data_IF_879095382526
#
_entry.id   IF_879095382526
#
_cell.length_a   1.000
_cell.length_b   1.000
_cell.length_c   1.000
_cell.angle_alpha   90.00
_cell.angle_beta   90.00
_cell.angle_gamma   90.00
#
_symmetry.space_group_name_H-M   'P 1'
#
loop_
_entity.id
_entity.type
_entity.pdbx_description
1 polymer ?
2 non-polymer ?
3 non-polymer ?
4 water ?
#
# COMPACT_ATOMS: atom_id res chain seq x y z
N UNK A 3 -1.96 25.40 4.59
CA UNK A 3 -3.00 24.62 3.93
C UNK A 3 -4.36 25.11 4.42
N UNK A 4 -5.36 24.91 3.55
CA UNK A 4 -6.75 25.12 3.96
C UNK A 4 -7.08 24.29 5.20
N UNK A 5 -8.10 24.68 5.97
CA UNK A 5 -8.54 23.78 7.03
C UNK A 5 -9.16 22.52 6.46
N UNK A 6 -8.94 21.38 7.08
CA UNK A 6 -9.66 20.17 6.68
C UNK A 6 -11.17 20.41 6.82
N UNK A 7 -11.94 19.79 5.95
CA UNK A 7 -13.40 19.95 5.95
C UNK A 7 -14.07 18.69 6.46
N UNK A 8 -14.46 18.72 7.75
CA UNK A 8 -15.04 17.52 8.34
C UNK A 8 -16.43 17.22 7.81
N UNK A 9 -17.21 18.25 7.47
CA UNK A 9 -18.52 17.99 6.88
C UNK A 9 -18.36 17.25 5.54
N UNK A 10 -17.41 17.66 4.74
CA UNK A 10 -17.04 17.00 3.51
C UNK A 10 -16.58 15.57 3.75
N UNK A 11 -15.70 15.38 4.75
CA UNK A 11 -15.25 14.01 5.07
C UNK A 11 -16.44 13.15 5.45
N UNK A 12 -17.33 13.69 6.27
CA UNK A 12 -18.53 12.96 6.68
C UNK A 12 -19.35 12.51 5.44
N UNK A 13 -19.53 13.42 4.52
CA UNK A 13 -20.28 13.12 3.29
C UNK A 13 -19.57 12.03 2.48
N UNK A 14 -18.24 12.06 2.40
CA UNK A 14 -17.51 11.00 1.68
C UNK A 14 -17.78 9.65 2.27
N UNK A 15 -17.69 9.54 3.60
CA UNK A 15 -17.91 8.28 4.25
C UNK A 15 -19.34 7.80 4.01
N UNK A 16 -20.30 8.72 4.15
CA UNK A 16 -21.68 8.31 3.98
C UNK A 16 -21.94 7.85 2.56
N UNK A 17 -21.32 8.52 1.59
CA UNK A 17 -21.43 8.07 0.20
C UNK A 17 -20.82 6.69 0.03
N UNK A 18 -19.66 6.45 0.61
CA UNK A 18 -19.05 5.11 0.50
C UNK A 18 -19.96 4.06 1.05
N UNK A 19 -20.62 4.28 2.18
CA UNK A 19 -21.57 3.30 2.73
C UNK A 19 -22.71 3.09 1.74
N UNK A 20 -23.21 4.17 1.10
CA UNK A 20 -24.32 4.04 0.15
C UNK A 20 -23.91 3.26 -1.08
N UNK A 21 -22.62 3.10 -1.32
CA UNK A 21 -22.10 2.41 -2.48
C UNK A 21 -21.63 0.99 -2.17
N UNK A 22 -21.72 0.59 -0.89
CA UNK A 22 -21.49 -0.82 -0.55
C UNK A 22 -20.38 -1.07 0.45
N UNK A 23 -19.74 -0.01 0.94
CA UNK A 23 -18.75 -0.26 2.03
C UNK A 23 -19.50 -0.53 3.32
N UNK A 24 -19.25 -1.64 4.02
CA UNK A 24 -19.90 -1.79 5.31
C UNK A 24 -19.52 -0.70 6.30
N UNK A 25 -18.27 -0.26 6.26
CA UNK A 25 -17.73 0.76 7.14
C UNK A 25 -16.69 1.56 6.36
N UNK A 26 -16.52 2.82 6.82
CA UNK A 26 -15.51 3.68 6.22
C UNK A 26 -15.06 4.67 7.28
N UNK A 27 -13.79 5.05 7.28
CA UNK A 27 -13.29 5.89 8.37
C UNK A 27 -12.07 6.65 7.86
N UNK A 28 -11.69 7.72 8.57
CA UNK A 28 -10.60 8.60 8.17
C UNK A 28 -10.04 9.31 9.41
N UNK A 29 -8.72 9.43 9.42
CA UNK A 29 -8.01 10.20 10.40
C UNK A 29 -7.19 11.23 9.66
N UNK A 30 -7.18 12.44 10.20
CA UNK A 30 -6.23 13.49 9.73
C UNK A 30 -5.41 13.90 10.94
N UNK A 31 -4.10 13.99 10.77
CA UNK A 31 -3.21 14.64 11.73
C UNK A 31 -2.81 15.96 11.10
N UNK A 32 -3.47 17.06 11.53
CA UNK A 32 -3.25 18.38 10.96
C UNK A 32 -2.33 19.15 11.88
N UNK A 33 -1.02 18.94 11.73
CA UNK A 33 -0.02 19.64 12.49
C UNK A 33 -0.33 19.63 13.99
N UNK A 34 -0.70 18.46 14.50
CA UNK A 34 -0.96 18.36 15.93
C UNK A 34 -2.39 18.45 16.39
N UNK A 35 -3.32 18.71 15.42
CA UNK A 35 -4.73 18.70 15.74
C UNK A 35 -5.33 17.51 14.97
N UNK A 36 -6.05 16.65 15.69
CA UNK A 36 -6.58 15.45 15.07
C UNK A 36 -8.00 15.67 14.54
N UNK A 37 -8.27 15.06 13.40
CA UNK A 37 -9.62 14.92 12.90
C UNK A 37 -9.91 13.42 12.74
N UNK A 38 -11.06 12.96 13.18
CA UNK A 38 -11.36 11.53 13.09
C UNK A 38 -12.83 11.31 12.90
N UNK A 39 -13.17 10.55 11.87
CA UNK A 39 -14.56 10.26 11.58
C UNK A 39 -14.68 8.81 11.10
N UNK A 40 -15.80 8.19 11.39
CA UNK A 40 -16.07 6.81 10.98
C UNK A 40 -17.57 6.66 10.84
N UNK A 41 -18.01 5.80 9.95
CA UNK A 41 -19.40 5.47 9.79
C UNK A 41 -19.49 3.99 9.44
N UNK A 42 -20.54 3.34 9.99
CA UNK A 42 -20.81 1.97 9.66
C UNK A 42 -20.08 0.93 10.51
N UNK A 43 -19.90 -0.25 9.94
CA UNK A 43 -19.59 -1.42 10.76
C UNK A 43 -18.25 -2.02 10.38
N UNK A 44 -17.52 -2.42 11.41
CA UNK A 44 -16.33 -3.26 11.26
C UNK A 44 -16.68 -4.70 10.94
N UNK A 45 -17.79 -5.16 11.48
CA UNK A 45 -18.23 -6.55 11.27
C UNK A 45 -19.72 -6.44 10.96
N UNK A 46 -20.08 -6.79 9.73
CA UNK A 46 -21.43 -6.61 9.25
C UNK A 46 -22.39 -7.68 9.78
N UNK A 47 -21.84 -8.81 10.24
CA UNK A 47 -22.65 -9.88 10.76
C UNK A 47 -23.03 -9.62 12.22
N UNK A 48 -22.10 -9.08 13.00
CA UNK A 48 -22.35 -8.79 14.37
C UNK A 48 -22.83 -7.38 14.58
N UNK A 49 -22.61 -6.46 13.63
CA UNK A 49 -22.99 -5.10 13.80
C UNK A 49 -22.02 -4.22 14.51
N UNK A 50 -20.85 -4.77 14.96
CA UNK A 50 -19.90 -3.92 15.66
C UNK A 50 -19.46 -2.73 14.83
N UNK A 51 -19.51 -1.54 15.43
CA UNK A 51 -19.18 -0.33 14.69
C UNK A 51 -17.70 -0.28 14.36
N UNK A 52 -17.41 0.30 13.20
CA UNK A 52 -16.03 0.62 12.82
C UNK A 52 -15.56 1.86 13.53
N UNK A 53 -14.27 1.91 13.84
CA UNK A 53 -13.69 3.11 14.46
C UNK A 53 -12.32 3.36 13.84
N UNK A 54 -11.82 4.58 14.07
CA UNK A 54 -10.51 4.92 13.52
C UNK A 54 -9.34 4.22 14.23
N UNK A 55 -9.58 3.50 15.33
CA UNK A 55 -8.48 2.72 15.95
C UNK A 55 -8.50 1.28 15.51
N UNK A 56 -9.44 0.86 14.68
CA UNK A 56 -9.44 -0.52 14.20
C UNK A 56 -8.26 -0.80 13.30
N UNK A 57 -7.55 -1.91 13.55
CA UNK A 57 -6.47 -2.29 12.66
C UNK A 57 -7.02 -2.84 11.35
N UNK A 58 -6.21 -2.80 10.30
CA UNK A 58 -6.65 -3.25 8.99
C UNK A 58 -5.41 -3.57 8.15
N UNK A 59 -5.69 -4.25 7.02
CA UNK A 59 -4.63 -4.60 6.04
C UNK A 59 -4.42 -3.45 5.07
N UNK A 60 -3.21 -2.91 5.03
CA UNK A 60 -2.91 -1.64 4.32
C UNK A 60 -2.50 -1.89 2.86
N UNK A 61 -2.43 -3.16 2.42
CA UNK A 61 -2.08 -3.44 1.03
C UNK A 61 -0.75 -2.76 0.67
N UNK A 62 -0.75 -2.14 -0.50
CA UNK A 62 0.47 -1.64 -1.13
C UNK A 62 1.09 -0.42 -0.48
N UNK A 63 0.49 0.11 0.60
CA UNK A 63 1.27 0.96 1.49
C UNK A 63 2.52 0.25 1.93
N UNK A 64 2.48 -1.09 2.00
CA UNK A 64 3.65 -1.90 2.28
C UNK A 64 4.80 -1.58 1.36
N UNK A 65 4.51 -1.21 0.09
CA UNK A 65 5.64 -0.91 -0.80
C UNK A 65 6.46 0.27 -0.31
N UNK A 66 5.83 1.27 0.37
CA UNK A 66 6.57 2.36 0.94
C UNK A 66 7.42 1.91 2.12
N UNK A 67 6.95 0.98 2.96
CA UNK A 67 7.79 0.42 4.00
C UNK A 67 8.98 -0.29 3.39
N UNK A 68 8.75 -1.15 2.37
CA UNK A 68 9.84 -1.82 1.70
C UNK A 68 10.84 -0.83 1.09
N UNK A 69 10.33 0.23 0.46
CA UNK A 69 11.21 1.23 -0.15
C UNK A 69 12.06 1.95 0.92
N UNK A 70 11.49 2.26 2.09
CA UNK A 70 12.31 2.91 3.14
C UNK A 70 13.41 1.96 3.55
N UNK A 71 13.15 0.67 3.76
CA UNK A 71 14.25 -0.22 4.11
C UNK A 71 15.33 -0.21 3.04
N UNK A 72 14.93 -0.36 1.76
CA UNK A 72 15.95 -0.38 0.68
C UNK A 72 16.71 0.92 0.64
N UNK A 73 16.07 2.07 0.82
CA UNK A 73 16.81 3.32 0.75
C UNK A 73 17.74 3.52 1.94
N UNK A 74 17.39 2.97 3.10
CA UNK A 74 18.37 2.97 4.21
C UNK A 74 19.55 2.08 3.85
N UNK A 75 19.30 0.96 3.16
CA UNK A 75 20.44 0.13 2.71
C UNK A 75 21.31 0.87 1.72
N UNK A 76 20.74 1.73 0.87
CA UNK A 76 21.51 2.62 -0.01
C UNK A 76 22.35 3.56 0.86
N UNK A 77 21.76 4.19 1.87
CA UNK A 77 22.49 5.06 2.78
C UNK A 77 23.67 4.36 3.44
N UNK A 78 23.52 3.11 3.77
CA UNK A 78 24.53 2.29 4.45
C UNK A 78 25.56 1.76 3.46
N UNK A 79 25.41 1.99 2.16
CA UNK A 79 26.41 1.50 1.18
C UNK A 79 26.22 0.06 0.77
N UNK A 80 25.05 -0.52 1.07
CA UNK A 80 24.85 -1.96 0.79
C UNK A 80 24.14 -2.20 -0.51
N UNK A 81 23.64 -1.12 -1.14
CA UNK A 81 22.76 -1.24 -2.30
C UNK A 81 23.03 -0.01 -3.17
N UNK A 82 23.09 -0.19 -4.47
CA UNK A 82 23.23 0.92 -5.42
C UNK A 82 21.97 0.85 -6.29
N UNK A 83 21.22 1.98 -6.33
CA UNK A 83 19.94 1.96 -7.06
C UNK A 83 20.14 1.70 -8.54
N UNK A 84 21.30 2.04 -9.10
CA UNK A 84 21.45 1.83 -10.52
C UNK A 84 22.17 0.55 -10.85
N UNK A 85 22.52 -0.29 -9.86
CA UNK A 85 23.00 -1.64 -10.14
C UNK A 85 21.84 -2.51 -10.61
N UNK A 86 22.23 -3.54 -11.38
CA UNK A 86 21.38 -4.61 -11.84
C UNK A 86 20.76 -5.39 -10.71
N UNK A 87 19.49 -5.76 -10.73
CA UNK A 87 18.96 -6.71 -9.74
C UNK A 87 19.82 -7.97 -9.70
N UNK A 88 20.18 -8.47 -10.87
CA UNK A 88 20.92 -9.75 -10.91
C UNK A 88 22.30 -9.62 -10.29
N UNK A 89 22.84 -8.40 -10.11
CA UNK A 89 24.11 -8.28 -9.37
C UNK A 89 23.97 -8.84 -7.94
N UNK A 90 22.79 -8.63 -7.33
CA UNK A 90 22.56 -9.08 -5.94
C UNK A 90 21.84 -10.40 -5.84
N UNK A 91 21.05 -10.71 -6.85
CA UNK A 91 20.24 -11.93 -6.85
C UNK A 91 20.58 -12.65 -8.15
N UNK A 92 21.68 -13.35 -8.22
CA UNK A 92 22.18 -13.83 -9.52
C UNK A 92 21.19 -14.76 -10.16
N UNK A 93 21.04 -14.58 -11.46
CA UNK A 93 20.14 -15.42 -12.24
C UNK A 93 18.67 -15.18 -12.00
N UNK A 94 18.30 -14.13 -11.25
CA UNK A 94 16.87 -13.99 -10.91
C UNK A 94 16.05 -13.64 -12.13
N UNK A 95 16.49 -12.62 -12.88
CA UNK A 95 15.67 -12.01 -13.91
C UNK A 95 16.31 -12.32 -15.27
N UNK A 96 15.51 -12.34 -16.34
CA UNK A 96 16.07 -12.72 -17.66
C UNK A 96 16.96 -11.64 -18.23
N UNK A 97 16.96 -10.42 -17.72
CA UNK A 97 17.69 -9.31 -18.32
C UNK A 97 18.52 -8.67 -17.21
N UNK A 98 19.85 -8.68 -17.39
CA UNK A 98 20.75 -8.11 -16.37
C UNK A 98 20.74 -6.60 -16.46
N UNK A 99 19.97 -5.95 -17.27
CA UNK A 99 19.95 -4.46 -17.29
C UNK A 99 18.74 -3.99 -16.50
N UNK A 100 17.91 -4.89 -15.96
CA UNK A 100 16.82 -4.43 -15.08
C UNK A 100 17.49 -4.04 -13.73
N UNK A 101 17.32 -2.77 -13.38
CA UNK A 101 18.00 -2.22 -12.22
C UNK A 101 17.05 -2.07 -11.02
N UNK A 102 17.68 -1.87 -9.84
CA UNK A 102 16.90 -1.68 -8.62
C UNK A 102 15.99 -0.49 -8.74
N UNK A 103 16.51 0.62 -9.26
CA UNK A 103 15.69 1.85 -9.43
C UNK A 103 14.48 1.59 -10.29
N UNK A 104 14.69 0.84 -11.38
CA UNK A 104 13.58 0.50 -12.28
C UNK A 104 12.54 -0.35 -11.58
N UNK A 105 12.97 -1.34 -10.79
CA UNK A 105 11.99 -2.15 -10.05
C UNK A 105 11.18 -1.26 -9.11
N UNK A 106 11.90 -0.38 -8.38
CA UNK A 106 11.20 0.37 -7.31
C UNK A 106 10.24 1.44 -7.85
N UNK A 107 10.38 1.79 -9.13
CA UNK A 107 9.51 2.77 -9.79
C UNK A 107 8.60 2.12 -10.81
N UNK A 108 8.55 0.79 -10.85
CA UNK A 108 7.63 0.11 -11.78
C UNK A 108 7.96 0.38 -13.23
N UNK A 109 9.24 0.47 -13.54
CA UNK A 109 9.70 0.65 -14.90
C UNK A 109 10.49 -0.54 -15.38
N UNK A 110 10.41 -1.67 -14.70
CA UNK A 110 11.22 -2.84 -15.01
C UNK A 110 10.69 -3.71 -16.16
N UNK A 111 9.42 -3.59 -16.49
CA UNK A 111 8.75 -4.49 -17.44
C UNK A 111 8.30 -5.78 -16.79
N UNK A 112 8.51 -6.00 -15.50
CA UNK A 112 8.10 -7.33 -14.97
C UNK A 112 6.59 -7.48 -14.95
N UNK A 113 6.14 -8.58 -15.52
CA UNK A 113 4.68 -8.86 -15.58
C UNK A 113 4.12 -9.05 -14.16
N UNK A 114 2.93 -8.55 -13.90
CA UNK A 114 2.28 -8.69 -12.61
C UNK A 114 1.50 -10.01 -12.56
N UNK A 115 2.05 -11.01 -11.85
CA UNK A 115 1.43 -12.32 -11.73
C UNK A 115 0.03 -12.22 -11.12
N UNK A 116 -0.28 -11.18 -10.35
CA UNK A 116 -1.64 -11.13 -9.77
C UNK A 116 -2.70 -10.89 -10.85
N UNK A 117 -2.35 -10.48 -12.08
CA UNK A 117 -3.37 -10.43 -13.13
C UNK A 117 -3.90 -11.82 -13.45
N UNK A 118 -3.08 -12.85 -13.29
CA UNK A 118 -3.52 -14.24 -13.48
C UNK A 118 -4.33 -14.65 -12.25
N UNK A 119 -3.80 -14.40 -11.07
CA UNK A 119 -4.44 -14.88 -9.86
C UNK A 119 -5.85 -14.33 -9.72
N UNK A 120 -6.04 -13.07 -10.08
CA UNK A 120 -7.31 -12.40 -9.74
C UNK A 120 -8.11 -12.01 -10.95
N UNK A 121 -7.99 -12.79 -12.04
CA UNK A 121 -8.85 -12.54 -13.20
C UNK A 121 -10.31 -12.67 -12.81
N UNK A 122 -10.63 -13.60 -11.89
CA UNK A 122 -11.94 -13.68 -11.27
C UNK A 122 -11.74 -13.38 -9.81
N UNK A 123 -12.52 -12.45 -9.26
CA UNK A 123 -12.22 -11.88 -7.95
C UNK A 123 -12.38 -12.88 -6.82
N UNK A 124 -13.57 -13.45 -6.65
CA UNK A 124 -13.77 -14.32 -5.45
C UNK A 124 -13.06 -15.67 -5.68
N UNK A 125 -13.18 -16.29 -6.85
CA UNK A 125 -12.42 -17.57 -7.03
C UNK A 125 -10.93 -17.30 -6.85
N UNK A 126 -10.38 -16.19 -7.34
CA UNK A 126 -8.95 -15.94 -7.19
C UNK A 126 -8.60 -15.79 -5.71
N UNK A 127 -9.42 -15.06 -4.93
CA UNK A 127 -9.19 -14.96 -3.49
C UNK A 127 -9.26 -16.33 -2.82
N UNK A 128 -10.24 -17.15 -3.17
CA UNK A 128 -10.34 -18.45 -2.56
C UNK A 128 -9.11 -19.30 -2.93
N UNK A 129 -8.54 -19.09 -4.12
CA UNK A 129 -7.36 -19.85 -4.53
C UNK A 129 -6.13 -19.46 -3.71
N UNK A 130 -5.88 -18.20 -3.42
CA UNK A 130 -4.65 -17.78 -2.81
C UNK A 130 -4.77 -17.61 -1.32
N UNK A 131 -5.96 -17.49 -0.73
CA UNK A 131 -6.04 -16.93 0.63
C UNK A 131 -5.28 -17.72 1.65
N UNK A 132 -5.21 -19.05 1.47
CA UNK A 132 -4.60 -19.96 2.41
C UNK A 132 -3.36 -20.58 1.83
N UNK A 133 -2.76 -19.97 0.84
CA UNK A 133 -1.52 -20.48 0.27
C UNK A 133 -0.34 -19.69 0.81
N UNK A 134 0.79 -20.39 0.92
CA UNK A 134 2.07 -19.77 1.31
C UNK A 134 2.98 -19.92 0.12
N UNK A 135 3.49 -18.80 -0.40
CA UNK A 135 4.42 -18.76 -1.49
C UNK A 135 5.79 -18.37 -0.99
N UNK A 136 6.84 -18.89 -1.61
CA UNK A 136 8.14 -18.25 -1.44
C UNK A 136 8.23 -17.03 -2.33
N UNK A 137 9.22 -16.16 -2.08
CA UNK A 137 9.49 -15.06 -2.99
C UNK A 137 9.78 -15.56 -4.39
N UNK A 138 10.62 -16.58 -4.49
CA UNK A 138 10.95 -17.17 -5.77
C UNK A 138 9.73 -17.72 -6.49
N UNK A 139 8.77 -18.33 -5.79
CA UNK A 139 7.58 -18.85 -6.44
C UNK A 139 6.89 -17.73 -7.23
N UNK A 140 6.77 -16.54 -6.57
CA UNK A 140 6.06 -15.43 -7.23
C UNK A 140 6.85 -14.89 -8.41
N UNK A 141 8.19 -14.78 -8.28
CA UNK A 141 8.99 -14.33 -9.40
C UNK A 141 8.81 -15.32 -10.59
N UNK A 142 8.85 -16.61 -10.31
CA UNK A 142 8.67 -17.57 -11.40
C UNK A 142 7.32 -17.43 -12.06
N UNK A 143 6.26 -17.17 -11.29
CA UNK A 143 4.95 -16.94 -11.91
C UNK A 143 5.01 -15.76 -12.82
N UNK A 144 5.66 -14.66 -12.45
CA UNK A 144 5.79 -13.53 -13.37
C UNK A 144 6.56 -13.85 -14.61
N UNK A 145 7.66 -14.60 -14.45
CA UNK A 145 8.58 -14.81 -15.58
C UNK A 145 8.04 -15.84 -16.55
N UNK A 146 6.94 -16.51 -16.23
CA UNK A 146 6.24 -17.30 -17.26
C UNK A 146 5.76 -16.41 -18.39
N UNK A 147 5.57 -15.14 -18.09
CA UNK A 147 5.18 -14.15 -19.07
C UNK A 147 6.39 -13.35 -19.51
N UNK A 148 6.36 -12.89 -20.77
CA UNK A 148 7.46 -12.01 -21.16
C UNK A 148 7.37 -10.69 -20.42
N UNK A 149 8.54 -10.05 -20.39
CA UNK A 149 8.42 -8.68 -19.85
C UNK A 149 7.50 -7.91 -20.77
N UNK A 150 6.94 -6.84 -20.24
CA UNK A 150 5.96 -6.03 -20.96
C UNK A 150 6.60 -4.84 -21.69
N UNK A 151 7.84 -4.51 -21.43
CA UNK A 151 8.49 -3.35 -22.05
C UNK A 151 9.98 -3.52 -21.79
N UNK A 152 10.78 -2.68 -22.50
CA UNK A 152 12.23 -2.66 -22.29
C UNK A 152 12.58 -2.12 -20.88
N UNK A 153 13.73 -2.49 -20.30
CA UNK A 153 14.08 -2.03 -18.92
C UNK A 153 14.08 -0.50 -18.89
N UNK A 154 13.34 0.01 -17.93
CA UNK A 154 13.21 1.41 -17.69
C UNK A 154 12.24 2.16 -18.53
N UNK A 155 11.70 1.49 -19.58
CA UNK A 155 11.09 2.27 -20.64
C UNK A 155 9.72 2.78 -20.39
N UNK A 156 8.94 2.14 -19.59
CA UNK A 156 7.51 2.40 -19.47
C UNK A 156 7.14 2.21 -17.99
N UNK A 157 6.25 3.00 -17.47
CA UNK A 157 5.61 2.74 -16.15
C UNK A 157 4.56 1.65 -16.30
N UNK A 158 4.66 0.61 -15.52
CA UNK A 158 3.63 -0.44 -15.50
C UNK A 158 3.63 -1.00 -14.10
N UNK A 159 2.60 -0.58 -13.34
CA UNK A 159 2.57 -1.01 -11.94
C UNK A 159 2.59 -2.52 -11.85
N UNK A 160 3.43 -3.10 -10.99
CA UNK A 160 3.51 -4.55 -10.90
C UNK A 160 3.97 -4.94 -9.50
N UNK A 161 3.12 -5.78 -8.88
CA UNK A 161 3.52 -6.33 -7.58
C UNK A 161 4.85 -7.08 -7.65
N UNK A 162 5.16 -7.70 -8.78
CA UNK A 162 6.41 -8.42 -8.88
C UNK A 162 7.59 -7.58 -8.46
N UNK A 163 7.56 -6.27 -8.78
CA UNK A 163 8.65 -5.40 -8.40
C UNK A 163 8.94 -5.37 -6.91
N UNK A 164 7.89 -5.40 -6.10
CA UNK A 164 8.10 -5.35 -4.65
C UNK A 164 8.23 -6.73 -4.05
N UNK A 165 7.98 -7.81 -4.79
CA UNK A 165 8.50 -9.13 -4.44
C UNK A 165 10.04 -9.11 -4.58
N UNK A 166 10.56 -8.60 -5.71
CA UNK A 166 11.97 -8.41 -5.85
C UNK A 166 12.52 -7.59 -4.70
N UNK A 167 11.83 -6.52 -4.32
CA UNK A 167 12.28 -5.72 -3.18
C UNK A 167 12.46 -6.54 -1.90
N UNK A 168 11.52 -7.39 -1.57
CA UNK A 168 11.61 -8.21 -0.36
C UNK A 168 12.80 -9.14 -0.47
N UNK A 169 12.99 -9.73 -1.67
CA UNK A 169 14.14 -10.64 -1.82
C UNK A 169 15.47 -9.93 -1.60
N UNK A 170 15.55 -8.71 -2.15
CA UNK A 170 16.72 -7.91 -2.00
C UNK A 170 16.98 -7.63 -0.53
N UNK A 171 15.94 -7.22 0.18
CA UNK A 171 16.10 -6.89 1.61
C UNK A 171 16.64 -8.12 2.32
N UNK A 172 16.02 -9.28 2.09
CA UNK A 172 16.39 -10.49 2.87
C UNK A 172 17.80 -10.91 2.47
N UNK A 173 18.14 -10.85 1.20
CA UNK A 173 19.47 -11.33 0.79
C UNK A 173 20.51 -10.40 1.36
N UNK A 174 20.36 -9.07 1.28
CA UNK A 174 21.45 -8.20 1.63
C UNK A 174 21.60 -8.03 3.14
N UNK A 175 20.56 -8.27 3.90
CA UNK A 175 20.60 -8.12 5.32
C UNK A 175 20.78 -9.43 6.05
N UNK A 176 20.40 -10.53 5.43
CA UNK A 176 20.45 -11.80 6.14
C UNK A 176 19.30 -11.90 7.15
N UNK A 177 18.31 -11.03 7.08
CA UNK A 177 17.20 -11.03 8.04
C UNK A 177 15.91 -11.12 7.25
N UNK A 178 14.84 -11.47 7.98
CA UNK A 178 13.53 -11.46 7.31
C UNK A 178 13.04 -10.03 7.14
N UNK A 179 12.09 -9.84 6.18
CA UNK A 179 11.54 -8.48 6.06
C UNK A 179 10.85 -8.10 7.36
N UNK A 180 10.17 -9.00 8.05
CA UNK A 180 9.54 -8.63 9.32
C UNK A 180 10.56 -8.01 10.27
N UNK A 181 11.72 -8.62 10.41
CA UNK A 181 12.74 -8.09 11.34
C UNK A 181 13.21 -6.73 10.87
N UNK A 182 13.42 -6.54 9.56
CA UNK A 182 13.88 -5.25 9.06
C UNK A 182 12.83 -4.18 9.27
N UNK A 183 11.56 -4.48 8.93
CA UNK A 183 10.52 -3.49 9.19
C UNK A 183 10.48 -3.15 10.65
N UNK A 184 10.54 -4.13 11.52
CA UNK A 184 10.45 -3.86 12.96
C UNK A 184 11.59 -2.97 13.42
N UNK A 185 12.84 -3.30 13.07
CA UNK A 185 13.99 -2.63 13.62
C UNK A 185 14.18 -1.26 12.98
N UNK A 186 13.86 -1.13 11.71
CA UNK A 186 14.14 0.12 11.00
C UNK A 186 12.99 1.12 11.03
N UNK A 187 11.77 0.66 11.25
CA UNK A 187 10.59 1.49 11.08
C UNK A 187 9.65 1.34 12.28
N UNK A 188 9.12 0.15 12.56
CA UNK A 188 8.05 0.04 13.56
C UNK A 188 8.52 0.44 14.94
N UNK A 189 9.65 -0.09 15.36
CA UNK A 189 10.16 0.29 16.70
C UNK A 189 10.58 1.73 16.74
N UNK A 190 11.43 2.25 15.88
CA UNK A 190 11.88 3.66 16.01
C UNK A 190 10.70 4.65 15.96
N UNK A 191 9.61 4.38 15.24
CA UNK A 191 8.48 5.32 15.17
C UNK A 191 7.42 4.93 16.18
N UNK A 192 7.63 3.90 16.98
CA UNK A 192 6.63 3.47 17.96
C UNK A 192 5.29 3.16 17.37
N UNK A 193 5.31 2.38 16.26
CA UNK A 193 4.05 2.05 15.56
C UNK A 193 3.39 0.84 16.20
N UNK A 194 2.71 1.06 17.31
CA UNK A 194 2.22 0.00 18.18
C UNK A 194 1.08 -0.80 17.57
N UNK A 195 0.48 -0.31 16.49
CA UNK A 195 -0.59 -0.98 15.81
C UNK A 195 -0.15 -1.62 14.51
N UNK A 196 1.17 -1.67 14.27
CA UNK A 196 1.68 -2.04 12.95
C UNK A 196 2.43 -3.35 13.05
N UNK A 197 2.10 -4.26 12.13
CA UNK A 197 2.60 -5.63 12.18
C UNK A 197 2.89 -6.16 10.81
N UNK A 198 3.80 -7.13 10.75
CA UNK A 198 3.99 -7.95 9.53
C UNK A 198 4.09 -9.39 10.08
N UNK A 199 3.00 -10.11 9.91
CA UNK A 199 2.81 -11.42 10.55
C UNK A 199 2.83 -12.55 9.54
N UNK A 200 3.03 -12.29 8.27
CA UNK A 200 3.03 -13.29 7.22
C UNK A 200 3.80 -14.53 7.63
N UNK A 201 3.26 -15.72 7.40
CA UNK A 201 1.98 -16.04 6.72
C UNK A 201 0.82 -16.22 7.67
N UNK A 202 0.87 -15.72 8.92
CA UNK A 202 -0.30 -15.82 9.78
C UNK A 202 -1.49 -15.09 9.16
N UNK A 203 -2.67 -15.65 9.37
CA UNK A 203 -3.94 -15.12 8.86
C UNK A 203 -4.69 -14.26 9.88
N UNK A 204 -4.31 -14.28 11.13
CA UNK A 204 -4.99 -13.53 12.14
C UNK A 204 -4.51 -12.06 12.10
N UNK A 205 -5.44 -11.14 12.30
CA UNK A 205 -5.08 -9.75 12.52
C UNK A 205 -5.03 -9.51 14.02
N UNK A 206 -3.89 -9.13 14.57
CA UNK A 206 -3.78 -8.94 16.02
C UNK A 206 -4.68 -7.82 16.50
N UNK A 207 -5.35 -8.03 17.63
CA UNK A 207 -6.13 -7.01 18.29
C UNK A 207 -7.39 -6.65 17.53
N UNK A 208 -8.01 -5.57 17.97
CA UNK A 208 -9.31 -5.17 17.41
C UNK A 208 -9.11 -4.62 16.01
N UNK A 209 -9.90 -5.18 15.09
CA UNK A 209 -9.71 -4.87 13.68
C UNK A 209 -11.01 -4.75 12.93
N UNK A 210 -10.95 -4.04 11.80
CA UNK A 210 -12.06 -4.12 10.87
C UNK A 210 -12.00 -5.44 10.14
N UNK A 211 -13.16 -6.07 9.97
CA UNK A 211 -13.22 -7.20 9.04
C UNK A 211 -13.25 -6.63 7.62
N UNK A 212 -12.78 -7.44 6.67
CA UNK A 212 -12.79 -7.08 5.26
C UNK A 212 -13.88 -7.79 4.53
N UNK A 213 -14.52 -7.08 3.60
CA UNK A 213 -15.63 -7.67 2.84
C UNK A 213 -15.41 -7.51 1.37
N UNK A 214 -15.10 -8.62 0.72
CA UNK A 214 -14.81 -8.64 -0.71
C UNK A 214 -16.11 -8.58 -1.49
N UNK A 215 -16.22 -7.63 -2.42
CA UNK A 215 -17.40 -7.53 -3.27
C UNK A 215 -17.23 -8.52 -4.42
N UNK A 216 -18.24 -9.36 -4.69
CA UNK A 216 -18.08 -10.32 -5.80
C UNK A 216 -18.20 -9.62 -7.14
N UNK A 217 -17.75 -10.29 -8.19
CA UNK A 217 -17.85 -9.73 -9.52
C UNK A 217 -19.29 -9.60 -9.97
N UNK A 218 -20.20 -10.40 -9.41
CA UNK A 218 -21.60 -10.29 -9.82
C UNK A 218 -22.27 -9.12 -9.14
N UNK A 219 -22.79 -8.15 -9.89
CA UNK A 219 -23.47 -7.02 -9.24
C UNK A 219 -24.56 -7.56 -8.32
N UNK A 220 -24.62 -6.90 -7.16
CA UNK A 220 -25.60 -7.24 -6.16
C UNK A 220 -25.29 -8.52 -5.41
N UNK A 221 -24.19 -9.22 -5.67
CA UNK A 221 -23.92 -10.50 -4.99
C UNK A 221 -23.53 -10.32 -3.53
N UNK A 222 -23.75 -11.34 -2.74
CA UNK A 222 -23.43 -11.31 -1.31
C UNK A 222 -21.94 -11.09 -1.08
N UNK A 223 -21.61 -10.31 -0.06
CA UNK A 223 -20.23 -10.03 0.28
C UNK A 223 -19.58 -11.26 0.93
N UNK A 224 -18.27 -11.35 0.69
CA UNK A 224 -17.45 -12.44 1.23
C UNK A 224 -16.54 -11.89 2.31
N UNK A 225 -16.55 -12.52 3.48
CA UNK A 225 -15.60 -12.10 4.55
C UNK A 225 -14.22 -12.49 4.13
N UNK A 226 -13.34 -11.54 3.88
CA UNK A 226 -11.99 -11.81 3.39
C UNK A 226 -10.93 -11.41 4.42
N UNK A 227 -11.35 -11.19 5.65
CA UNK A 227 -10.45 -10.72 6.70
C UNK A 227 -9.17 -11.52 6.86
N UNK A 228 -9.34 -12.84 6.97
CA UNK A 228 -8.19 -13.69 7.35
C UNK A 228 -7.61 -14.42 6.16
N UNK A 229 -6.38 -14.01 5.81
CA UNK A 229 -5.70 -14.60 4.66
C UNK A 229 -4.22 -14.41 4.92
N UNK A 230 -3.38 -15.17 4.22
CA UNK A 230 -1.95 -15.11 4.46
C UNK A 230 -1.35 -13.85 3.84
N UNK A 231 -1.96 -13.32 2.79
CA UNK A 231 -1.40 -12.24 1.95
C UNK A 231 -0.02 -12.69 1.42
N UNK A 232 0.18 -13.98 1.26
CA UNK A 232 1.47 -14.48 0.78
C UNK A 232 1.72 -14.16 -0.70
N UNK A 233 0.64 -13.92 -1.42
CA UNK A 233 0.72 -13.48 -2.79
C UNK A 233 1.31 -12.09 -2.92
N UNK A 234 1.42 -11.34 -1.81
CA UNK A 234 1.99 -9.99 -1.88
C UNK A 234 3.24 -9.84 -1.00
N UNK A 235 3.22 -10.25 0.26
CA UNK A 235 4.41 -10.17 1.11
C UNK A 235 4.92 -8.74 1.18
N UNK A 236 6.17 -8.49 0.82
CA UNK A 236 6.75 -7.13 0.82
C UNK A 236 6.15 -6.18 -0.18
N UNK A 237 5.22 -6.63 -1.02
CA UNK A 237 4.41 -5.79 -1.89
C UNK A 237 3.08 -5.42 -1.23
N UNK A 238 2.67 -6.06 -0.13
CA UNK A 238 1.32 -5.79 0.35
C UNK A 238 0.85 -6.34 1.67
N UNK A 239 1.66 -6.96 2.53
CA UNK A 239 1.07 -7.68 3.69
C UNK A 239 1.13 -6.95 5.02
N UNK A 240 1.54 -5.67 5.11
CA UNK A 240 1.54 -4.99 6.43
C UNK A 240 0.11 -4.77 6.96
N UNK A 241 0.00 -4.86 8.30
CA UNK A 241 -1.18 -4.50 9.06
C UNK A 241 -0.92 -3.21 9.78
N UNK A 242 -1.83 -2.25 9.82
CA UNK A 242 -1.57 -1.02 10.60
C UNK A 242 -2.89 -0.39 11.00
N UNK A 243 -2.77 0.90 11.41
CA UNK A 243 -3.90 1.69 11.81
C UNK A 243 -3.76 3.07 11.16
N UNK A 244 -4.83 3.85 11.23
CA UNK A 244 -4.81 5.21 10.65
C UNK A 244 -3.77 6.04 11.38
N UNK A 245 -3.68 5.95 12.72
CA UNK A 245 -2.71 6.75 13.45
C UNK A 245 -1.31 6.39 12.99
N UNK A 246 -1.02 5.08 12.92
CA UNK A 246 0.35 4.66 12.56
C UNK A 246 0.73 5.01 11.12
N UNK A 247 -0.18 4.90 10.16
CA UNK A 247 0.23 5.28 8.83
C UNK A 247 0.40 6.81 8.75
N UNK A 248 -0.40 7.59 9.50
CA UNK A 248 -0.14 9.04 9.54
C UNK A 248 1.24 9.30 10.13
N UNK A 249 1.60 8.61 11.21
CA UNK A 249 2.92 8.78 11.80
C UNK A 249 4.02 8.46 10.75
N UNK A 250 3.82 7.32 10.07
CA UNK A 250 4.85 6.87 9.10
C UNK A 250 5.04 7.87 7.96
N UNK A 251 3.96 8.27 7.30
CA UNK A 251 4.15 9.16 6.15
C UNK A 251 4.60 10.53 6.60
N UNK A 252 4.17 10.98 7.79
CA UNK A 252 4.72 12.28 8.26
C UNK A 252 6.22 12.17 8.51
N UNK A 253 6.67 11.09 9.10
CA UNK A 253 8.08 10.86 9.40
C UNK A 253 8.86 10.82 8.09
N UNK A 254 8.31 10.14 7.09
CA UNK A 254 8.98 10.02 5.79
C UNK A 254 9.17 11.39 5.17
N UNK A 255 8.07 12.13 5.03
CA UNK A 255 8.12 13.38 4.24
C UNK A 255 8.88 14.46 4.99
N UNK A 256 8.88 14.44 6.30
CA UNK A 256 9.64 15.38 7.10
C UNK A 256 11.10 15.00 7.24
N UNK A 257 11.56 13.92 6.61
CA UNK A 257 12.99 13.64 6.49
C UNK A 257 13.57 12.81 7.62
N UNK A 258 12.73 12.05 8.36
CA UNK A 258 13.23 11.30 9.49
C UNK A 258 13.66 9.89 9.18
N UNK A 259 13.45 9.38 7.99
CA UNK A 259 13.63 7.93 7.78
C UNK A 259 14.79 7.58 6.88
N UNK A 260 15.53 8.57 6.35
CA UNK A 260 16.67 8.29 5.44
C UNK A 260 17.38 9.61 5.22
N UNK A 261 18.51 9.56 4.53
CA UNK A 261 19.19 10.80 4.21
C UNK A 261 18.37 11.65 3.27
N UNK A 262 18.67 12.95 3.25
CA UNK A 262 18.04 13.90 2.32
C UNK A 262 18.28 13.39 0.90
N UNK A 263 19.45 12.87 0.59
CA UNK A 263 19.75 12.46 -0.79
C UNK A 263 18.82 11.33 -1.20
N UNK A 264 18.61 10.36 -0.28
CA UNK A 264 17.78 9.20 -0.66
C UNK A 264 16.31 9.61 -0.73
N UNK A 265 15.86 10.56 0.13
CA UNK A 265 14.47 11.03 -0.03
C UNK A 265 14.24 11.72 -1.36
N UNK A 266 15.29 12.43 -1.80
CA UNK A 266 15.12 13.09 -3.13
C UNK A 266 15.06 12.04 -4.22
N UNK A 267 15.83 10.93 -4.12
CA UNK A 267 15.70 9.86 -5.11
C UNK A 267 14.30 9.28 -5.08
N UNK A 268 13.76 9.13 -3.87
CA UNK A 268 12.43 8.53 -3.70
C UNK A 268 11.36 9.36 -4.35
N UNK A 269 11.58 10.66 -4.49
CA UNK A 269 10.62 11.59 -5.04
C UNK A 269 10.93 12.04 -6.47
N UNK A 270 11.73 11.25 -7.18
CA UNK A 270 11.92 11.50 -8.64
C UNK A 270 10.72 10.84 -9.33
N UNK A 271 9.79 11.68 -9.82
CA UNK A 271 8.51 11.14 -10.27
C UNK A 271 8.53 10.62 -11.70
N UNK A 272 8.01 9.38 -11.86
CA UNK A 272 7.65 8.80 -13.14
C UNK A 272 6.19 9.07 -13.35
N UNK A 273 5.78 9.54 -14.50
CA UNK A 273 4.39 9.80 -14.78
C UNK A 273 3.52 8.58 -14.75
N UNK A 274 2.44 8.63 -13.99
CA UNK A 274 1.43 7.57 -13.95
C UNK A 274 0.24 7.90 -14.83
N UNK A 275 -0.26 9.12 -14.61
CA UNK A 275 -1.31 9.70 -15.42
C UNK A 275 -1.23 11.21 -15.23
N UNK A 276 -2.21 11.94 -15.74
CA UNK A 276 -2.03 13.39 -15.74
C UNK A 276 -2.10 14.00 -14.35
N UNK A 277 -2.55 13.28 -13.33
CA UNK A 277 -2.61 13.82 -11.97
C UNK A 277 -1.84 12.95 -10.99
N UNK A 278 -0.98 12.06 -11.48
CA UNK A 278 -0.29 11.18 -10.56
C UNK A 278 1.13 10.85 -11.04
N UNK A 279 2.02 10.66 -10.04
CA UNK A 279 3.37 10.17 -10.32
C UNK A 279 3.68 8.99 -9.39
N UNK A 280 4.78 8.33 -9.70
CA UNK A 280 5.32 7.26 -8.86
C UNK A 280 6.82 7.49 -8.72
N UNK A 281 7.29 7.45 -7.50
CA UNK A 281 8.70 7.67 -7.22
C UNK A 281 9.39 6.32 -7.04
N UNK A 282 9.93 6.10 -5.83
CA UNK A 282 10.51 4.80 -5.46
C UNK A 282 9.61 4.26 -4.34
N UNK A 283 8.65 3.39 -4.69
CA UNK A 283 7.69 2.88 -3.68
C UNK A 283 6.87 4.00 -3.05
N UNK A 284 6.52 5.02 -3.82
CA UNK A 284 5.83 6.21 -3.29
C UNK A 284 4.97 6.78 -4.40
N UNK A 285 3.74 7.16 -4.07
CA UNK A 285 2.85 7.83 -5.02
C UNK A 285 2.73 9.31 -4.78
N UNK A 286 2.53 10.05 -5.86
CA UNK A 286 2.11 11.44 -5.77
C UNK A 286 0.72 11.59 -6.39
N UNK A 287 -0.20 12.23 -5.67
CA UNK A 287 -1.51 12.56 -6.21
C UNK A 287 -1.69 14.07 -6.23
N UNK A 288 -2.12 14.63 -7.36
CA UNK A 288 -2.32 16.05 -7.53
C UNK A 288 -3.80 16.32 -7.34
N UNK A 289 -4.12 17.13 -6.35
CA UNK A 289 -5.50 17.39 -5.94
C UNK A 289 -6.07 18.61 -6.65
N UNK A 290 -7.39 18.76 -6.63
CA UNK A 290 -8.03 19.72 -7.51
C UNK A 290 -7.63 21.14 -7.19
N UNK A 291 -7.26 21.45 -5.97
CA UNK A 291 -6.97 22.81 -5.52
C UNK A 291 -5.50 23.12 -5.71
N UNK A 292 -4.78 22.28 -6.47
CA UNK A 292 -3.40 22.63 -6.75
C UNK A 292 -2.39 22.20 -5.70
N UNK A 293 -2.75 21.34 -4.81
CA UNK A 293 -1.88 20.74 -3.76
C UNK A 293 -1.55 19.33 -4.26
N UNK A 294 -0.29 18.91 -4.18
CA UNK A 294 0.09 17.51 -4.33
C UNK A 294 0.34 16.87 -2.94
N UNK A 295 -0.03 15.60 -2.85
CA UNK A 295 0.20 14.82 -1.62
C UNK A 295 0.90 13.51 -1.95
N UNK A 296 1.48 12.90 -0.95
CA UNK A 296 2.52 11.88 -1.16
C UNK A 296 2.28 10.74 -0.22
N UNK A 297 2.33 9.50 -0.71
CA UNK A 297 2.04 8.35 0.13
C UNK A 297 1.74 7.15 -0.70
N UNK A 298 0.72 6.38 -0.36
CA UNK A 298 0.41 5.24 -1.19
C UNK A 298 -1.01 4.85 -0.91
N UNK A 299 -1.62 4.21 -1.92
CA UNK A 299 -2.89 3.49 -1.80
C UNK A 299 -2.68 2.01 -1.49
N UNK A 300 -3.72 1.38 -0.99
CA UNK A 300 -3.70 -0.07 -0.81
C UNK A 300 -5.03 -0.67 -1.19
N UNK A 301 -4.94 -1.84 -1.80
CA UNK A 301 -6.06 -2.68 -2.08
C UNK A 301 -5.67 -4.12 -1.76
N UNK A 302 -6.29 -4.69 -0.73
CA UNK A 302 -6.24 -6.13 -0.65
C UNK A 302 -7.70 -6.54 -0.46
N UNK A 303 -7.98 -7.83 -0.51
CA UNK A 303 -9.39 -8.20 -0.53
C UNK A 303 -10.11 -7.75 0.74
N UNK A 304 -11.12 -6.91 0.50
CA UNK A 304 -11.90 -6.37 1.60
C UNK A 304 -11.43 -5.06 2.20
N UNK A 305 -10.29 -4.52 1.72
CA UNK A 305 -9.77 -3.28 2.31
C UNK A 305 -9.20 -2.32 1.27
N UNK A 306 -9.73 -1.12 1.20
CA UNK A 306 -9.20 0.00 0.44
C UNK A 306 -8.61 1.05 1.37
N UNK A 307 -7.35 1.36 1.17
CA UNK A 307 -6.59 2.33 1.97
C UNK A 307 -6.10 3.49 1.11
N UNK A 308 -6.23 4.71 1.65
CA UNK A 308 -5.48 5.85 1.14
C UNK A 308 -4.65 6.38 2.29
N UNK A 309 -3.35 6.60 2.12
CA UNK A 309 -2.51 7.17 3.19
C UNK A 309 -1.55 8.14 2.54
N UNK A 310 -1.77 9.44 2.76
CA UNK A 310 -0.99 10.48 2.07
C UNK A 310 -0.71 11.63 3.02
N UNK A 311 0.42 12.29 2.78
CA UNK A 311 0.83 13.44 3.55
C UNK A 311 1.25 14.60 2.67
N UNK A 312 1.24 15.78 3.24
CA UNK A 312 1.77 16.95 2.52
C UNK A 312 3.28 16.82 2.38
N UNK A 313 3.83 17.69 1.50
CA UNK A 313 5.27 17.62 1.19
C UNK A 313 6.17 17.69 2.41
N UNK A 314 5.79 18.49 3.41
CA UNK A 314 6.60 18.65 4.61
C UNK A 314 6.18 17.72 5.72
N UNK A 315 5.23 16.83 5.48
CA UNK A 315 4.79 15.87 6.47
C UNK A 315 3.89 16.45 7.54
N UNK A 316 3.57 17.75 7.51
CA UNK A 316 2.84 18.34 8.64
C UNK A 316 1.40 18.00 8.64
N UNK A 317 0.77 17.66 7.52
CA UNK A 317 -0.58 17.12 7.52
C UNK A 317 -0.54 15.73 6.90
N UNK A 318 -1.16 14.76 7.54
CA UNK A 318 -1.28 13.39 6.98
C UNK A 318 -2.68 12.92 7.18
N UNK A 319 -3.10 12.06 6.23
CA UNK A 319 -4.45 11.55 6.20
C UNK A 319 -4.40 10.07 5.88
N UNK A 320 -5.13 9.25 6.61
CA UNK A 320 -5.32 7.86 6.25
C UNK A 320 -6.83 7.58 6.29
N UNK A 321 -7.32 6.99 5.21
CA UNK A 321 -8.72 6.61 5.11
C UNK A 321 -8.78 5.10 4.75
N UNK A 322 -9.83 4.46 5.23
CA UNK A 322 -10.03 3.03 5.04
C UNK A 322 -11.50 2.81 4.79
N UNK A 323 -11.81 2.01 3.76
CA UNK A 323 -13.18 1.42 3.65
C UNK A 323 -12.97 -0.09 3.68
N UNK A 324 -13.80 -0.82 4.43
CA UNK A 324 -13.60 -2.30 4.52
C UNK A 324 -14.40 -3.06 3.48
N UNK A 325 -14.27 -2.61 2.24
CA UNK A 325 -14.63 -3.46 1.09
C UNK A 325 -13.53 -3.29 0.03
N UNK A 326 -13.58 -4.16 -0.96
CA UNK A 326 -12.78 -3.98 -2.18
C UNK A 326 -13.56 -4.54 -3.34
N UNK A 327 -12.94 -4.56 -4.53
CA UNK A 327 -13.58 -4.87 -5.79
C UNK A 327 -14.87 -4.08 -5.94
N UNK A 328 -14.80 -2.78 -5.64
CA UNK A 328 -15.94 -1.88 -5.70
C UNK A 328 -15.44 -0.54 -6.11
N UNK A 329 -15.41 -0.27 -7.41
CA UNK A 329 -14.75 0.96 -7.84
C UNK A 329 -15.51 2.19 -7.41
N UNK A 330 -16.84 2.13 -7.25
CA UNK A 330 -17.53 3.29 -6.75
C UNK A 330 -16.97 3.69 -5.39
N UNK A 331 -16.82 2.71 -4.49
CA UNK A 331 -16.24 2.99 -3.18
C UNK A 331 -14.80 3.49 -3.31
N UNK A 332 -14.00 2.87 -4.14
CA UNK A 332 -12.60 3.25 -4.30
C UNK A 332 -12.52 4.72 -4.75
N UNK A 333 -13.35 5.08 -5.76
CA UNK A 333 -13.30 6.47 -6.27
C UNK A 333 -13.80 7.41 -5.20
N UNK A 334 -14.85 7.05 -4.51
CA UNK A 334 -15.39 7.94 -3.45
C UNK A 334 -14.35 8.16 -2.37
N UNK A 335 -13.65 7.09 -1.92
CA UNK A 335 -12.74 7.25 -0.81
C UNK A 335 -11.58 8.16 -1.18
N UNK A 336 -11.20 8.26 -2.47
CA UNK A 336 -10.16 9.22 -2.84
C UNK A 336 -10.53 10.64 -2.47
N UNK A 337 -11.85 10.92 -2.40
CA UNK A 337 -12.29 12.26 -2.07
C UNK A 337 -11.92 12.68 -0.67
N UNK A 338 -11.61 11.75 0.21
CA UNK A 338 -11.12 12.15 1.54
C UNK A 338 -9.90 13.03 1.40
N UNK A 339 -9.06 12.85 0.37
CA UNK A 339 -7.87 13.68 0.26
C UNK A 339 -8.24 15.08 -0.12
N UNK A 340 -9.26 15.22 -1.00
CA UNK A 340 -9.79 16.55 -1.32
C UNK A 340 -10.30 17.26 -0.07
N UNK A 341 -11.17 16.61 0.67
CA UNK A 341 -11.71 17.30 1.82
C UNK A 341 -10.68 17.61 2.87
N UNK A 342 -9.73 16.68 3.06
CA UNK A 342 -8.74 16.85 4.13
C UNK A 342 -7.67 17.89 3.81
N UNK A 343 -7.27 17.97 2.53
CA UNK A 343 -6.19 18.90 2.15
C UNK A 343 -6.73 20.17 1.49
N UNK A 344 -7.72 20.08 0.61
CA UNK A 344 -8.21 21.26 -0.08
C UNK A 344 -9.28 21.96 0.73
N UNK A 345 -9.96 21.29 1.66
CA UNK A 345 -10.98 21.89 2.51
C UNK A 345 -12.25 22.22 1.79
N UNK A 346 -13.05 23.06 2.44
CA UNK A 346 -14.34 23.43 1.91
C UNK A 346 -14.21 24.19 0.63
N UNK A 347 -15.12 23.96 -0.34
CA UNK A 347 -15.14 24.76 -1.56
C UNK A 347 -15.41 26.21 -1.17
#
# INVERSE_FOLDING_TARGET
ADLPAPDDTGLQAVLHTALSQGAPGAMVRVDDNGTIHQLSEGVADRATGRAITTTDRFRVGSVTKSFSAVVLLQLVDEGKLDLDASVNTYLPGLLPDDRITVRQVMSHRSGLYDYTNDMFAQTVPGFESVRNKVFSYQDLITLSLKHGVTNAPGAAYSYSNTNFVVAGMLIEKLTGHSVATEYQNRIFTPLNLTDTFYVHPDTVIPGTHANGYLTPDEAGGALVDSTEQTVSWAQSAGAVISSTQDLDTFFSALMSGQLMSAAQLAQMQQWTTVNSTQGYGLGLRRRDLSCGISVYGHTGTVQGYYTYAFASKDGKRSVTALANTSNNVNVLNTMARTLESAFCGKPTT
#
